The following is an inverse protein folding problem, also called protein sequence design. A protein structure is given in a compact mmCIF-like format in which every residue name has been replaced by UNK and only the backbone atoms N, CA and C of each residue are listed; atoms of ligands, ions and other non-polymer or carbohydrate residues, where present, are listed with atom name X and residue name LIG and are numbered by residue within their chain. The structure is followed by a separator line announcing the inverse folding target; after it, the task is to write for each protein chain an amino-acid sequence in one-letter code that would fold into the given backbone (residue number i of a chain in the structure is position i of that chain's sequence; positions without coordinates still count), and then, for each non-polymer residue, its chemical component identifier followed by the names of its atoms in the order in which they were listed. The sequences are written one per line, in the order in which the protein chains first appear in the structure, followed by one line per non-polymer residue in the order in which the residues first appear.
data_IF_837499437129
#
_entry.id   IF_837499437129
#
_cell.length_a   1.000
_cell.length_b   1.000
_cell.length_c   1.000
_cell.angle_alpha   90.00
_cell.angle_beta   90.00
_cell.angle_gamma   90.00
#
_symmetry.space_group_name_H-M   'P 1'
#
loop_
_entity.id
_entity.type
_entity.pdbx_description
1 polymer ?
#
# COMPACT_ATOMS: atom_id res chain seq x y z
N UNK A 1 -4.63 23.09 8.31
CA UNK A 1 -3.92 23.72 7.43
C UNK A 1 -5.21 24.25 6.18
N UNK A 2 -4.50 25.31 5.59
CA UNK A 2 -5.33 26.31 4.71
C UNK A 2 -6.24 25.53 3.53
N UNK A 3 -5.45 25.19 3.08
CA UNK A 3 -5.93 24.78 1.57
C UNK A 3 -7.48 23.81 1.21
N UNK A 4 -8.03 23.15 2.34
CA UNK A 4 -9.16 22.73 2.42
C UNK A 4 -10.15 23.41 2.84
N UNK A 5 -9.98 24.60 3.26
CA UNK A 5 -11.50 26.08 4.02
C UNK A 5 -10.94 26.56 1.82
N UNK A 6 -12.56 25.91 1.65
CA UNK A 6 -13.12 27.00 0.32
C UNK A 6 -12.64 28.24 0.21
N UNK A 7 -13.29 29.17 -0.91
CA UNK A 7 -12.63 29.84 -1.49
C UNK A 7 -11.89 30.02 -1.73
N UNK A 8 -11.26 31.51 -1.97
CA UNK A 8 -10.20 31.96 -2.57
C UNK A 8 -8.75 31.86 -1.80
N UNK A 9 -8.17 30.83 -0.98
CA UNK A 9 -7.58 30.47 -0.19
C UNK A 9 -6.19 29.86 -1.09
N UNK A 10 -6.36 29.06 -1.93
CA UNK A 10 -5.32 28.12 -3.31
C UNK A 10 -4.46 29.88 -3.35
N UNK A 11 -5.67 30.65 -4.11
CA UNK A 11 -4.77 31.74 -4.53
C UNK A 11 -4.02 32.46 -3.71
N UNK A 12 -4.42 33.01 -2.68
CA UNK A 12 -3.41 33.61 -1.34
C UNK A 12 -2.58 32.73 -0.71
N UNK A 13 -2.38 31.65 -0.63
CA UNK A 13 -1.56 30.54 -0.63
C UNK A 13 -0.47 31.17 -1.96
N UNK A 14 -0.52 30.83 -3.20
CA UNK A 14 0.25 31.31 -4.20
C UNK A 14 1.00 32.20 -3.94
N UNK A 15 0.44 33.81 -3.94
CA UNK A 15 0.58 34.83 -3.94
C UNK A 15 1.64 34.90 -2.46
N UNK A 16 1.08 34.35 -1.60
CA UNK A 16 1.86 34.35 -0.51
C UNK A 16 3.20 33.51 -0.52
N UNK A 17 3.03 32.79 -1.36
CA UNK A 17 4.67 32.23 -1.61
C UNK A 17 5.61 32.58 -2.77
N UNK A 18 4.55 33.17 -3.36
CA UNK A 18 5.42 34.54 -4.90
C UNK A 18 6.27 35.23 -3.83
N UNK A 19 5.31 36.02 -3.02
CA UNK A 19 6.02 37.31 -1.83
C UNK A 19 7.28 36.82 -1.23
N UNK A 20 6.75 35.92 -0.84
CA UNK A 20 8.11 34.84 0.31
C UNK A 20 9.02 34.33 -0.57
N UNK A 21 9.04 34.21 -1.83
CA UNK A 21 10.39 33.53 -2.23
C UNK A 21 11.06 34.49 -2.88
N UNK A 22 10.19 36.10 -3.48
CA UNK A 22 11.26 37.39 -3.64
C UNK A 22 11.92 38.16 -2.39
N UNK A 23 11.29 37.58 -1.30
CA UNK A 23 11.89 38.39 0.07
C UNK A 23 13.28 37.54 0.58
N UNK A 24 13.01 36.19 0.81
CA UNK A 24 13.82 35.36 0.98
C UNK A 24 14.85 35.01 -0.34
N UNK A 25 14.60 35.50 -1.55
CA UNK A 25 15.57 35.63 -2.16
C UNK A 25 16.76 36.73 -2.42
N UNK A 26 15.77 37.76 -2.38
CA UNK A 26 16.46 39.04 -2.32
C UNK A 26 15.86 40.02 -1.00
N UNK A 27 16.97 39.08 0.01
CA UNK A 27 16.55 40.02 1.34
C UNK A 27 16.82 41.45 1.43
N UNK A 28 16.03 42.27 2.17
CA UNK A 28 15.96 43.67 2.35
C UNK A 28 15.86 44.56 1.18
N UNK A 29 15.29 43.80 -0.13
CA UNK A 29 15.22 44.48 -1.27
C UNK A 29 16.78 44.68 -1.98
N UNK A 30 18.02 43.99 -1.07
CA UNK A 30 19.26 44.11 -1.62
C UNK A 30 19.21 42.87 -3.04
N UNK A 31 19.94 43.81 -4.21
CA UNK A 31 20.52 42.82 -5.42
C UNK A 31 21.22 41.65 -5.03
N UNK A 32 21.54 41.34 -3.89
CA UNK A 32 22.54 40.17 -3.68
C UNK A 32 21.71 38.84 -3.54
N UNK A 33 21.75 37.83 -4.54
CA UNK A 33 20.58 36.68 -4.04
C UNK A 33 21.09 36.27 -3.05
N UNK A 34 20.30 35.61 -2.45
CA UNK A 34 20.56 34.82 -1.07
C UNK A 34 20.16 33.53 -1.63
N UNK A 35 21.32 32.06 -1.03
CA UNK A 35 21.21 30.80 -1.74
C UNK A 35 20.20 30.02 -0.29
N UNK A 36 19.37 30.77 0.36
CA UNK A 36 18.37 29.95 1.59
C UNK A 36 17.65 29.01 0.46
N UNK A 37 17.18 27.94 0.52
CA UNK A 37 15.88 27.16 -0.07
C UNK A 37 15.23 27.27 0.69
N UNK A 38 13.91 27.72 -0.42
CA UNK A 38 12.59 28.21 -0.23
C UNK A 38 11.71 26.65 -0.06
N UNK A 39 11.28 26.44 1.37
CA UNK A 39 10.42 25.37 1.20
C UNK A 39 8.54 25.77 1.81
N UNK A 40 8.52 25.19 0.54
CA UNK A 40 6.70 25.73 0.58
C UNK A 40 5.56 24.31 0.79
N UNK A 41 5.34 23.80 1.66
CA UNK A 41 4.33 23.02 1.81
C UNK A 41 3.41 22.78 1.01
N UNK A 42 2.70 21.96 0.75
CA UNK A 42 1.71 21.27 -0.87
C UNK A 42 0.33 21.29 -0.16
N UNK A 43 -0.01 22.08 0.56
CA UNK A 43 -1.17 22.91 0.75
C UNK A 43 -2.17 21.78 1.11
N UNK A 44 -1.95 20.30 0.98
CA UNK A 44 -2.75 19.45 1.20
C UNK A 44 -3.52 18.99 -0.37
N UNK A 45 -2.71 19.64 -1.43
CA UNK A 45 -3.14 19.66 -3.24
C UNK A 45 -2.84 18.78 -3.02
N UNK A 46 -1.54 17.54 -2.71
CA UNK A 46 -0.51 16.97 -3.61
C UNK A 46 0.27 17.57 -4.46
N UNK A 47 1.54 16.59 -4.65
CA UNK A 47 2.52 17.17 -4.98
C UNK A 47 2.30 17.28 -6.68
N UNK A 48 1.52 16.66 -7.44
CA UNK A 48 1.19 17.14 -8.78
C UNK A 48 0.40 18.35 -8.86
N UNK A 49 -0.26 18.71 -8.13
CA UNK A 49 -0.82 20.35 -8.26
C UNK A 49 -0.22 21.36 -8.30
N UNK A 50 1.41 21.49 -7.77
CA UNK A 50 2.44 22.54 -7.91
C UNK A 50 3.61 22.13 -9.31
N UNK A 51 2.97 21.27 -9.57
CA UNK A 51 4.00 21.26 -11.08
C UNK A 51 3.64 22.57 -11.61
N UNK A 52 5.21 23.32 -11.88
CA UNK A 52 5.49 24.15 -12.97
C UNK A 52 5.25 25.56 -11.98
N UNK A 53 4.80 25.14 -10.52
CA UNK A 53 4.41 26.52 -9.54
C UNK A 53 6.21 26.98 -9.30
N UNK A 54 6.95 27.86 -9.08
CA UNK A 54 8.14 28.71 -8.42
C UNK A 54 9.19 27.36 -9.09
N UNK A 55 8.73 26.59 -10.16
CA UNK A 55 9.64 26.08 -10.96
C UNK A 55 11.03 26.78 -11.65
N UNK A 56 12.06 25.76 -12.21
CA UNK A 56 13.09 26.94 -13.40
C UNK A 56 12.88 26.59 -14.73
N UNK A 57 13.38 27.43 -14.97
CA UNK A 57 14.52 28.26 -14.72
C UNK A 57 13.86 29.56 -14.40
N UNK A 58 12.92 30.05 -13.90
CA UNK A 58 12.57 31.32 -13.83
C UNK A 58 12.53 31.49 -12.04
N UNK A 59 12.75 29.98 -11.58
CA UNK A 59 12.63 30.19 -9.95
C UNK A 59 13.58 28.87 -9.43
N UNK A 60 14.52 29.22 -8.46
CA UNK A 60 15.97 28.04 -8.28
C UNK A 60 15.59 27.71 -6.82
N UNK A 61 16.35 26.73 -6.10
CA UNK A 61 16.23 26.51 -4.82
C UNK A 61 14.88 26.53 -4.08
N UNK A 62 13.82 25.64 -4.23
CA UNK A 62 12.48 25.67 -4.19
C UNK A 62 12.09 24.02 -3.97
N UNK A 63 12.10 23.66 -2.60
CA UNK A 63 11.59 22.63 -2.17
C UNK A 63 10.08 22.05 -2.19
N UNK A 64 9.39 21.41 -2.31
CA UNK A 64 8.17 20.90 -1.99
C UNK A 64 8.09 20.33 -0.82
N UNK A 65 7.46 20.70 0.33
CA UNK A 65 6.91 19.75 1.06
C UNK A 65 5.75 19.21 1.54
N UNK A 66 5.65 17.72 1.10
CA UNK A 66 4.49 17.02 1.21
C UNK A 66 4.51 16.22 2.91
N UNK A 67 3.32 15.93 3.23
CA UNK A 67 2.73 15.21 4.36
C UNK A 67 2.14 14.09 4.18
N UNK A 68 2.22 12.82 4.65
CA UNK A 68 1.78 11.39 4.08
C UNK A 68 1.63 10.84 5.69
N UNK A 69 0.27 11.08 6.01
CA UNK A 69 -0.59 10.34 6.45
C UNK A 69 -1.43 9.30 6.13
N UNK A 70 -1.78 8.05 7.38
CA UNK A 70 -2.50 7.08 6.86
C UNK A 70 -3.60 6.77 7.89
N UNK A 71 -3.90 7.88 8.75
CA UNK A 71 -5.58 7.27 9.58
C UNK A 71 -5.99 8.72 10.07
N UNK A 72 -5.96 9.86 9.18
CA UNK A 72 -7.04 11.11 9.73
C UNK A 72 -7.88 10.95 8.94
N UNK A 73 -8.16 9.56 8.28
CA UNK A 73 -10.07 9.52 7.98
C UNK A 73 -10.76 8.09 8.42
N UNK A 74 -11.60 7.87 8.33
CA UNK A 74 -12.42 6.06 8.11
C UNK A 74 -11.77 5.54 7.59
N UNK A 75 -11.98 5.77 6.47
CA UNK A 75 -11.53 5.24 5.15
C UNK A 75 -10.03 4.63 5.21
N UNK A 76 -8.93 5.82 5.77
CA UNK A 76 -7.64 4.97 5.78
C UNK A 76 -7.45 4.21 6.94
N UNK A 77 -7.78 4.88 8.18
CA UNK A 77 -7.84 3.68 9.41
C UNK A 77 -8.55 2.67 9.30
N UNK A 78 -8.99 2.46 8.57
CA UNK A 78 -9.65 1.06 8.01
C UNK A 78 -8.97 0.05 6.93
N UNK A 79 -7.66 0.72 7.12
CA UNK A 79 -6.68 -0.03 5.81
C UNK A 79 -5.79 -1.01 6.99
N UNK A 80 -6.18 -2.32 6.47
CA UNK A 80 -4.97 -3.92 6.83
C UNK A 80 -3.59 -2.79 7.14
N UNK A 81 -2.77 -3.71 7.52
CA UNK A 81 -1.46 -3.41 7.32
C UNK A 81 -0.72 -3.67 6.56
N UNK A 82 -0.89 -4.68 5.52
CA UNK A 82 -0.68 -4.97 4.20
C UNK A 82 -1.20 -3.43 3.16
N UNK A 83 -2.81 -2.92 2.93
CA UNK A 83 -2.85 -2.04 2.83
C UNK A 83 -2.00 -0.57 3.00
N UNK A 84 -1.87 -0.52 4.30
CA UNK A 84 -1.10 0.73 4.86
C UNK A 84 0.36 0.20 3.58
N UNK A 85 1.10 -0.89 3.67
CA UNK A 85 2.45 -0.64 3.26
C UNK A 85 2.11 -0.57 1.90
N UNK A 86 1.22 -0.41 1.10
CA UNK A 86 0.98 -0.59 -0.36
C UNK A 86 0.86 0.36 -0.32
N UNK A 87 -0.25 1.22 0.27
CA UNK A 87 -0.17 2.66 -0.57
C UNK A 87 0.64 3.68 0.02
N UNK A 88 1.72 3.49 0.62
CA UNK A 88 3.30 4.26 1.17
C UNK A 88 4.04 3.59 -0.24
N UNK A 89 4.11 2.85 -0.51
CA UNK A 89 5.05 2.03 -1.67
C UNK A 89 4.07 2.77 -3.13
N UNK A 90 2.70 3.10 -3.06
CA UNK A 90 2.15 3.23 -4.43
C UNK A 90 2.76 5.00 -4.99
N UNK A 91 2.80 5.65 -3.43
CA UNK A 91 3.30 7.23 -3.82
C UNK A 91 4.94 7.29 -4.61
N UNK A 92 5.59 6.54 -4.50
CA UNK A 92 6.78 6.80 -5.20
C UNK A 92 6.96 7.51 -6.83
N UNK A 93 5.74 7.51 -7.44
CA UNK A 93 5.52 7.45 -8.80
C UNK A 93 5.48 9.16 -8.82
N UNK A 94 4.77 9.69 -7.34
CA UNK A 94 4.43 11.16 -8.03
C UNK A 94 5.46 12.09 -7.32
N UNK A 95 6.37 11.41 -5.95
CA UNK A 95 7.26 11.65 -5.44
C UNK A 95 8.50 12.12 -6.72
N UNK A 96 8.97 11.43 -7.51
CA UNK A 96 9.82 10.95 -8.52
C UNK A 96 9.65 12.15 -9.53
N UNK A 97 8.01 12.35 -10.02
CA UNK A 97 7.97 13.15 -10.81
C UNK A 97 7.17 14.57 -11.01
N UNK A 98 7.47 14.89 -9.80
CA UNK A 98 6.93 16.12 -9.53
C UNK A 98 7.36 17.60 -10.50
N UNK A 99 8.59 17.33 -10.85
CA UNK A 99 8.81 18.93 -11.28
C UNK A 99 9.85 19.63 -10.81
N UNK A 100 9.46 19.79 -9.26
CA UNK A 100 10.38 20.34 -7.95
C UNK A 100 10.88 19.35 -6.74
N UNK A 101 12.06 19.55 -6.18
CA UNK A 101 12.81 18.91 -5.05
C UNK A 101 11.94 18.40 -4.82
N UNK A 102 11.24 17.47 -4.01
CA UNK A 102 10.39 17.36 -2.97
C UNK A 102 10.67 15.93 -1.30
N UNK A 103 10.51 16.53 -0.67
CA UNK A 103 10.72 15.69 0.81
C UNK A 103 9.42 15.87 1.41
N UNK A 104 9.42 14.37 1.73
CA UNK A 104 8.64 14.06 2.98
C UNK A 104 8.49 14.84 4.27
N UNK A 105 8.16 15.89 4.73
CA UNK A 105 8.69 16.71 5.57
C UNK A 105 8.07 15.65 6.73
N UNK A 106 6.87 15.16 7.11
CA UNK A 106 5.96 14.87 8.06
C UNK A 106 5.59 13.69 7.72
N UNK A 107 5.88 12.43 8.68
CA UNK A 107 4.75 11.00 8.27
C UNK A 107 4.89 10.46 9.68
N UNK A 108 4.81 9.26 10.27
CA UNK A 108 4.99 8.03 10.66
C UNK A 108 5.00 6.31 10.16
N UNK A 109 5.47 5.93 11.15
CA UNK A 109 5.06 4.42 11.27
C UNK A 109 3.94 3.97 11.84
N UNK A 110 3.12 4.96 12.69
CA UNK A 110 1.57 4.46 13.53
C UNK A 110 0.51 4.66 12.32
N UNK A 111 -0.16 3.56 12.91
CA UNK A 111 -0.86 3.70 11.47
C UNK A 111 -2.07 3.77 11.68
N UNK A 112 -2.59 3.89 12.75
CA UNK A 112 -3.69 4.60 13.46
C UNK A 112 -3.99 5.84 14.12
N UNK A 113 -5.28 6.51 14.45
CA UNK A 113 -5.21 7.45 15.48
C UNK A 113 -5.01 7.19 16.54
N UNK A 114 -5.06 6.10 17.43
CA UNK A 114 -4.89 5.98 18.44
C UNK A 114 -4.36 6.72 19.47
N UNK A 115 -3.10 7.67 19.31
CA UNK A 115 -2.38 8.20 20.22
C UNK A 115 -3.11 9.20 20.90
N UNK A 116 -2.99 9.33 22.82
CA UNK A 116 -3.90 10.27 23.15
C UNK A 116 -3.80 11.58 22.79
N UNK A 117 -5.20 12.49 22.29
CA UNK A 117 -4.99 13.78 21.70
C UNK A 117 -4.71 14.23 20.21
N UNK A 118 -4.18 12.56 19.76
CA UNK A 118 -4.06 13.14 18.62
C UNK A 118 -4.93 13.91 17.30
N UNK A 119 -6.09 13.93 17.98
CA UNK A 119 -7.38 14.54 17.21
C UNK A 119 -7.76 15.61 17.63
N UNK A 120 -7.24 15.79 18.59
CA UNK A 120 -7.56 17.23 19.53
C UNK A 120 -8.00 16.72 20.83
N UNK A 121 -7.83 17.57 21.65
CA UNK A 121 -7.76 17.64 23.75
C UNK A 121 -9.24 16.97 23.76
N UNK A 122 -9.39 16.51 24.10
CA UNK A 122 -11.02 15.65 24.73
C UNK A 122 -11.24 14.64 23.34
N UNK A 123 -10.73 15.09 22.30
CA UNK A 123 -11.25 14.28 20.91
C UNK A 123 -11.06 12.84 21.30
N UNK A 124 -11.78 11.85 20.57
CA UNK A 124 -11.64 10.07 20.54
C UNK A 124 -10.74 9.71 19.49
N UNK A 125 -10.63 8.37 19.09
CA UNK A 125 -9.88 7.92 18.12
C UNK A 125 -11.56 7.48 16.98
N UNK A 126 -10.75 7.55 15.44
CA UNK A 126 -11.70 6.87 14.48
C UNK A 126 -11.45 5.43 14.79
N UNK A 127 -10.25 5.09 14.96
CA UNK A 127 -10.15 3.58 15.15
C UNK A 127 -10.95 2.92 15.83
N UNK A 128 -11.27 2.80 17.54
CA UNK A 128 -11.60 2.72 17.84
C UNK A 128 -13.41 2.91 18.56
N UNK A 129 -13.95 4.32 17.10
CA UNK A 129 -14.84 4.22 17.38
C UNK A 129 -15.76 5.62 18.49
N UNK A 130 -14.37 6.09 19.26
CA UNK A 130 -14.51 7.07 19.81
C UNK A 130 -14.58 8.46 19.66
N UNK A 131 -14.17 8.82 18.46
CA UNK A 131 -14.02 9.87 17.27
C UNK A 131 -15.86 10.34 16.72
N UNK A 132 -16.35 11.70 17.28
CA UNK A 132 -17.50 11.54 16.61
C UNK A 132 -17.92 11.29 15.35
N UNK A 133 -19.36 10.76 15.62
CA UNK A 133 -19.72 9.83 13.74
C UNK A 133 -18.82 8.96 13.15
N UNK A 134 -17.87 8.05 13.76
CA UNK A 134 -17.20 6.79 13.24
C UNK A 134 -18.11 5.67 14.34
N UNK A 135 -17.55 5.01 13.32
CA UNK A 135 -17.77 3.40 13.83
C UNK A 135 -16.15 2.84 13.78
N UNK A 136 -16.76 1.82 15.06
CA UNK A 136 -15.34 1.25 15.44
C UNK A 136 -14.63 0.01 14.16
N UNK A 137 -13.68 0.51 13.91
CA UNK A 137 -12.42 -0.91 13.49
C UNK A 137 -12.10 -1.32 14.29
N UNK A 138 -11.38 -0.78 15.48
CA UNK A 138 -10.79 -2.18 16.13
C UNK A 138 -10.63 -1.39 17.37
N UNK A 139 -9.29 -1.70 18.42
CA UNK A 139 -8.89 -1.68 19.16
C UNK A 139 -7.77 -0.54 19.28
N UNK A 140 -7.26 0.08 20.41
CA UNK A 140 -6.49 1.15 20.70
C UNK A 140 -5.44 0.35 21.47
N UNK A 141 -5.63 -0.35 22.34
CA UNK A 141 -4.88 -1.53 22.95
C UNK A 141 -3.69 -1.92 22.18
N UNK A 142 -2.99 -2.11 22.76
CA UNK A 142 -1.42 -2.26 22.13
C UNK A 142 -0.68 -1.61 20.79
N UNK A 143 -1.81 -0.54 20.18
CA UNK A 143 -1.64 0.38 19.05
C UNK A 143 -0.70 1.58 19.35
N UNK A 144 -1.06 2.15 20.63
CA UNK A 144 -0.25 3.32 21.44
C UNK A 144 -0.02 3.27 22.44
N UNK A 145 0.44 4.21 23.28
CA UNK A 145 1.45 3.96 24.61
C UNK A 145 3.04 4.15 24.46
N UNK A 146 3.47 3.32 25.21
CA UNK A 146 4.84 2.37 25.58
C UNK A 146 5.08 1.57 24.60
N UNK A 147 6.06 1.59 24.45
CA UNK A 147 6.79 -0.02 23.55
C UNK A 147 6.50 -1.17 24.14
N UNK A 148 6.45 -1.24 25.04
CA UNK A 148 6.44 -2.09 26.48
C UNK A 148 4.98 -2.70 26.49
N UNK A 149 3.70 -2.05 25.72
CA UNK A 149 2.50 -2.41 25.62
C UNK A 149 2.26 -3.17 24.13
N UNK A 150 3.10 -3.33 23.36
CA UNK A 150 3.14 -3.42 21.87
C UNK A 150 3.50 -4.99 21.54
N UNK A 151 2.82 -5.55 21.06
CA UNK A 151 2.88 -6.91 20.82
C UNK A 151 3.78 -6.96 19.68
N UNK A 152 5.08 -8.26 20.00
CA UNK A 152 5.92 -8.13 18.73
C UNK A 152 5.63 -8.33 17.39
N UNK A 153 4.46 -8.56 16.72
CA UNK A 153 3.78 -8.98 15.49
C UNK A 153 3.34 -7.10 15.23
N UNK A 154 3.08 -6.25 16.17
CA UNK A 154 2.81 -4.88 16.11
C UNK A 154 4.34 -4.48 15.84
N UNK A 155 5.49 -4.77 16.24
CA UNK A 155 6.97 -4.34 15.98
C UNK A 155 7.39 -4.60 15.09
N UNK A 156 7.16 -5.75 14.40
CA UNK A 156 7.62 -6.44 12.91
C UNK A 156 6.56 -5.95 12.02
N UNK A 157 5.08 -5.09 12.47
CA UNK A 157 4.64 -4.24 10.98
C UNK A 157 5.11 -2.79 11.13
N UNK A 158 5.53 -2.45 12.01
CA UNK A 158 5.76 -1.01 12.17
C UNK A 158 7.22 -0.98 11.46
N UNK A 159 8.02 -1.87 11.79
CA UNK A 159 9.31 -1.71 10.81
C UNK A 159 9.01 -2.28 9.79
N UNK A 160 8.55 -3.08 9.31
CA UNK A 160 7.59 -3.23 7.45
C UNK A 160 7.17 -1.73 6.70
N UNK A 161 6.40 -1.29 7.82
CA UNK A 161 5.64 -0.19 7.22
C UNK A 161 6.81 1.28 7.02
N UNK A 162 7.57 1.25 7.88
CA UNK A 162 8.84 2.34 7.96
C UNK A 162 9.56 2.03 6.61
N UNK A 163 9.89 0.53 6.77
CA UNK A 163 10.81 0.82 5.80
C UNK A 163 10.44 1.05 3.84
N UNK A 164 9.06 0.65 3.78
CA UNK A 164 8.38 1.31 3.14
C UNK A 164 8.14 2.71 2.93
N UNK A 165 7.80 2.95 3.50
CA UNK A 165 7.75 4.66 3.93
C UNK A 165 8.97 5.16 3.41
N UNK A 166 10.07 4.89 4.02
CA UNK A 166 11.86 5.35 3.75
C UNK A 166 12.44 4.88 2.85
N UNK A 167 11.65 3.46 2.16
CA UNK A 167 12.24 3.46 0.64
C UNK A 167 11.85 4.22 -0.16
N UNK A 168 10.01 4.41 -0.17
CA UNK A 168 9.51 4.98 -1.22
C UNK A 168 9.79 6.87 -1.09
N UNK A 169 9.64 7.40 -0.04
CA UNK A 169 10.11 8.63 0.64
C UNK A 169 11.11 8.95 -0.55
N UNK A 170 12.73 8.18 -0.08
CA UNK A 170 13.77 8.35 -0.73
C UNK A 170 14.02 8.25 -2.72
N UNK A 171 12.51 7.85 -3.06
CA UNK A 171 12.76 8.18 -4.70
C UNK A 171 12.00 10.40 -4.95
N UNK A 172 11.93 10.66 -4.11
CA UNK A 172 11.95 12.07 -3.75
C UNK A 172 13.46 12.62 -3.18
N UNK A 173 13.28 13.15 -2.71
CA UNK A 173 14.73 13.96 -2.02
C UNK A 173 14.76 13.47 -0.42
N UNK A 174 14.12 12.75 0.40
CA UNK A 174 14.08 11.84 1.84
C UNK A 174 12.64 12.19 2.50
N UNK A 175 13.62 12.48 3.56
CA UNK A 175 12.37 12.14 4.54
C UNK A 175 12.22 13.09 5.73
N UNK A 176 11.20 13.26 6.76
CA UNK A 176 11.65 13.72 8.29
C UNK A 176 10.41 13.04 8.82
N UNK A 177 10.66 12.53 9.80
CA UNK A 177 9.50 12.02 10.77
C UNK A 177 9.01 12.60 12.24
N UNK A 178 7.65 12.71 11.80
CA UNK A 178 7.68 12.88 12.91
C UNK A 178 6.78 11.95 13.79
N UNK A 179 7.79 12.25 14.84
CA UNK A 179 8.50 13.38 15.57
C UNK A 179 10.07 12.31 16.37
N UNK A 180 10.67 13.31 16.51
CA UNK A 180 11.60 12.74 17.62
C UNK A 180 12.02 11.91 18.27
N UNK A 181 10.39 12.50 19.65
CA UNK A 181 9.98 12.06 20.66
C UNK A 181 8.82 12.07 21.18
N UNK A 182 8.07 11.30 21.93
CA UNK A 182 6.89 11.36 22.63
C UNK A 182 6.70 11.28 23.92
N UNK A 183 5.87 11.71 24.50
CA UNK A 183 5.96 11.39 25.82
C UNK A 183 5.16 9.98 26.40
N UNK A 184 4.19 9.72 25.51
CA UNK A 184 3.85 8.37 25.52
C UNK A 184 3.20 7.44 24.30
N UNK A 185 3.74 8.07 23.72
CA UNK A 185 3.37 7.85 21.77
C UNK A 185 4.21 7.15 21.24
N UNK A 186 4.99 5.84 21.56
CA UNK A 186 6.32 5.59 20.93
C UNK A 186 6.10 4.97 19.90
N UNK A 187 4.79 4.65 19.29
CA UNK A 187 4.70 4.56 17.47
C UNK A 187 4.74 5.73 17.06
N UNK A 188 5.08 7.09 17.26
CA UNK A 188 5.50 8.03 16.87
C UNK A 188 6.35 8.40 16.78
N UNK A 189 7.21 7.78 17.38
CA UNK A 189 8.62 8.30 18.30
C UNK A 189 9.75 7.62 17.93
N UNK A 190 10.44 8.69 16.80
CA UNK A 190 11.47 8.05 16.30
C UNK A 190 12.67 7.36 17.23
N UNK A 191 12.93 7.80 18.21
CA UNK A 191 13.76 7.77 19.57
C UNK A 191 13.30 6.13 20.53
N UNK A 192 12.14 6.16 20.46
CA UNK A 192 11.46 4.81 20.78
C UNK A 192 11.74 3.86 19.82
N UNK A 193 11.31 3.97 18.25
CA UNK A 193 11.71 3.14 17.43
C UNK A 193 12.98 2.68 17.21
N UNK A 194 14.21 3.68 17.47
CA UNK A 194 15.41 3.29 17.51
C UNK A 194 15.98 2.14 18.92
N UNK A 195 14.92 2.77 19.79
CA UNK A 195 15.46 1.61 21.33
C UNK A 195 14.21 0.45 20.99
N UNK A 196 13.59 0.15 20.39
CA UNK A 196 12.78 -0.81 20.26
C UNK A 196 12.97 -1.73 18.98
N UNK A 197 13.79 -1.42 18.04
CA UNK A 197 14.03 -2.40 17.08
C UNK A 197 13.20 -1.97 15.35
N UNK A 198 12.13 -1.59 15.48
CA UNK A 198 11.22 -1.03 14.42
C UNK A 198 12.06 -0.21 13.41
N UNK A 199 12.89 0.96 13.95
CA UNK A 199 13.71 1.64 13.42
C UNK A 199 15.26 1.45 13.73
N UNK A 200 15.85 1.30 12.37
CA UNK A 200 17.10 0.53 12.18
C UNK A 200 17.87 2.13 12.79
N UNK A 201 19.42 1.61 13.64
CA UNK A 201 20.02 2.40 13.44
C UNK A 201 21.04 3.30 12.47
N UNK A 202 21.64 2.49 11.36
CA UNK A 202 21.44 2.72 10.14
C UNK A 202 20.36 2.89 9.47
N UNK A 203 19.83 4.26 9.02
CA UNK A 203 18.53 4.43 8.10
C UNK A 203 18.65 3.72 6.85
N UNK A 204 19.82 3.43 6.00
CA UNK A 204 19.85 2.68 5.02
C UNK A 204 19.70 0.81 5.68
N UNK A 205 19.67 0.75 6.32
CA UNK A 205 19.61 -1.22 7.03
C UNK A 205 17.97 -1.18 6.15
N UNK A 206 18.06 -2.48 5.66
CA UNK A 206 16.19 -2.73 5.91
C UNK A 206 16.80 -4.42 6.26
N UNK A 207 15.53 -4.90 7.28
CA UNK A 207 15.38 -6.50 7.26
C UNK A 207 14.59 -6.82 6.35
N UNK A 208 13.72 -5.51 5.41
CA UNK A 208 12.70 -6.13 4.70
C UNK A 208 13.09 -5.51 3.45
N UNK A 209 14.47 -5.45 2.78
CA UNK A 209 15.04 -5.23 1.81
C UNK A 209 14.14 -5.57 -0.02
N UNK A 210 13.57 -6.33 0.23
CA UNK A 210 12.52 -6.67 -0.67
C UNK A 210 11.42 -6.73 0.25
N UNK A 211 10.33 -6.07 0.38
CA UNK A 211 9.28 -5.52 1.32
C UNK A 211 8.21 -6.61 0.79
N UNK A 212 7.77 -7.53 1.47
CA UNK A 212 7.36 -8.80 1.24
C UNK A 212 6.22 -8.36 1.83
N UNK A 213 4.80 -8.91 1.66
CA UNK A 213 3.78 -9.05 2.04
C UNK A 213 3.76 -9.76 3.00
N UNK A 214 4.00 -9.73 4.37
CA UNK A 214 3.36 -10.76 5.18
C UNK A 214 1.99 -10.65 5.32
N UNK A 215 1.95 -11.64 4.47
CA UNK A 215 -0.22 -12.16 4.15
C UNK A 215 0.13 -12.97 5.89
N UNK A 216 -1.25 -12.69 6.22
CA UNK A 216 -1.02 -13.40 7.55
C UNK A 216 -1.34 -14.79 7.48
N UNK A 217 -0.02 -15.55 8.01
CA UNK A 217 0.16 -16.77 7.32
C UNK A 217 -1.33 -17.34 7.93
N UNK A 218 -1.60 -18.39 7.02
CA UNK A 218 -2.73 -19.45 7.58
C UNK A 218 -2.09 -20.62 8.23
N UNK A 219 -2.61 -21.34 8.95
CA UNK A 219 -2.47 -22.35 10.34
C UNK A 219 -1.16 -23.45 8.77
N UNK A 220 -1.86 -23.75 7.58
CA UNK A 220 -1.01 -24.40 6.96
C UNK A 220 -0.21 -24.19 5.65
N UNK A 221 0.42 -22.86 6.11
CA UNK A 221 1.67 -22.88 5.12
C UNK A 221 2.97 -23.97 5.27
N UNK A 222 3.59 -24.09 4.60
CA UNK A 222 4.62 -24.99 4.10
C UNK A 222 5.20 -24.47 5.08
N UNK A 223 6.31 -25.65 5.98
CA UNK A 223 7.58 -25.23 6.87
C UNK A 223 9.02 -25.10 6.11
N UNK A 224 8.78 -25.86 4.88
CA UNK A 224 9.81 -25.34 3.82
C UNK A 224 9.84 -24.83 2.59
N UNK A 225 8.90 -23.74 2.75
CA UNK A 225 9.10 -22.72 1.77
C UNK A 225 10.45 -22.07 1.64
N UNK A 226 11.21 -22.23 0.52
CA UNK A 226 12.54 -21.42 -0.22
C UNK A 226 11.49 -19.85 0.16
N UNK A 227 13.21 -19.13 1.03
CA UNK A 227 13.36 -17.55 0.72
C UNK A 227 13.05 -17.39 -1.09
N UNK A 228 12.68 -15.76 -0.80
CA UNK A 228 12.02 -15.77 -2.14
C UNK A 228 13.68 -15.24 -2.49
N UNK A 229 14.98 -14.78 -2.39
CA UNK A 229 15.73 -15.06 -3.53
C UNK A 229 16.29 -16.45 -4.31
N UNK A 230 16.32 -17.72 -3.68
CA UNK A 230 15.70 -19.10 -3.73
C UNK A 230 14.80 -18.81 -4.90
N UNK A 231 13.67 -18.68 -4.63
CA UNK A 231 12.18 -18.75 -5.51
C UNK A 231 12.44 -17.84 -6.69
N UNK A 232 13.15 -16.71 -6.70
CA UNK A 232 13.48 -16.22 -7.70
C UNK A 232 14.65 -17.19 -8.95
N UNK A 233 15.37 -17.50 -8.08
CA UNK A 233 16.38 -18.16 -8.97
C UNK A 233 16.02 -19.40 -9.72
N UNK A 234 15.11 -20.28 -8.92
CA UNK A 234 14.37 -21.46 -9.57
C UNK A 234 13.21 -20.76 -10.79
N UNK A 235 12.48 -19.51 -11.02
CA UNK A 235 11.83 -19.07 -11.87
C UNK A 235 12.48 -18.38 -13.03
N UNK A 236 13.37 -18.28 -12.38
CA UNK A 236 14.57 -17.87 -13.95
C UNK A 236 15.12 -18.73 -14.58
N UNK A 237 15.26 -19.71 -13.98
CA UNK A 237 15.77 -21.09 -14.37
C UNK A 237 15.08 -22.10 -15.39
N UNK A 238 13.58 -22.39 -14.26
CA UNK A 238 12.65 -22.49 -15.06
C UNK A 238 12.36 -21.61 -16.76
N UNK A 239 12.17 -20.38 -16.65
CA UNK A 239 11.93 -19.43 -17.79
C UNK A 239 13.05 -19.76 -18.79
N UNK A 240 13.89 -19.46 -18.50
CA UNK A 240 15.36 -19.85 -19.39
C UNK A 240 14.84 -21.62 -19.86
N UNK A 241 14.80 -22.41 -19.48
CA UNK A 241 14.17 -23.85 -19.90
C UNK A 241 13.08 -24.00 -20.51
N UNK A 242 12.08 -22.93 -20.55
CA UNK A 242 10.73 -23.15 -21.16
C UNK A 242 10.61 -22.05 -22.43
N UNK A 243 11.64 -21.17 -22.17
CA UNK A 243 12.19 -20.36 -23.19
C UNK A 243 12.77 -21.67 -24.74
N UNK A 244 14.02 -22.41 -24.25
CA UNK A 244 14.22 -23.48 -25.07
C UNK A 244 12.95 -24.42 -25.54
N UNK A 245 11.69 -24.38 -25.32
CA UNK A 245 10.68 -25.35 -25.46
C UNK A 245 9.54 -24.87 -25.73
N UNK A 246 9.30 -23.07 -26.39
CA UNK A 246 8.34 -22.90 -26.99
C UNK A 246 6.56 -22.95 -26.11
N UNK A 247 6.87 -22.83 -24.94
CA UNK A 247 5.64 -23.10 -23.45
C UNK A 247 5.70 -21.78 -23.00
N UNK A 248 4.57 -21.16 -22.84
CA UNK A 248 4.20 -19.72 -22.18
C UNK A 248 3.51 -20.34 -21.03
N UNK A 249 4.35 -20.60 -19.36
CA UNK A 249 3.99 -20.61 -18.44
C UNK A 249 3.18 -19.63 -17.76
N UNK A 250 2.30 -20.10 -16.89
CA UNK A 250 1.53 -18.97 -15.94
C UNK A 250 2.58 -19.22 -14.47
N UNK A 251 3.01 -19.91 -14.32
CA UNK A 251 3.83 -20.06 -13.04
C UNK A 251 4.65 -21.49 -12.98
N UNK A 252 5.26 -21.10 -12.05
CA UNK A 252 5.98 -22.56 -11.05
C UNK A 252 5.63 -23.13 -10.27
N UNK A 253 5.91 -24.89 -10.03
CA UNK A 253 5.20 -25.43 -9.32
C UNK A 253 6.41 -25.35 -8.21
N UNK A 254 6.69 -25.58 -6.79
CA UNK A 254 7.83 -26.05 -6.11
C UNK A 254 7.42 -27.38 -5.56
N UNK A 255 8.48 -28.15 -5.52
CA UNK A 255 8.92 -29.72 -5.92
C UNK A 255 9.34 -30.71 -4.48
N UNK A 256 8.83 -30.92 -3.86
CA UNK A 256 9.57 -31.21 -2.62
C UNK A 256 10.16 -32.61 -3.33
N UNK A 257 10.99 -32.70 -3.22
CA UNK A 257 12.24 -33.64 -3.90
C UNK A 257 12.35 -34.79 -3.56
N UNK A 258 12.02 -35.00 -2.04
CA UNK A 258 12.17 -35.94 -1.01
C UNK A 258 10.92 -36.56 -1.40
N UNK A 259 9.75 -36.11 -1.79
CA UNK A 259 8.61 -37.14 -2.06
C UNK A 259 7.90 -36.96 -3.44
N UNK A 260 9.12 -36.18 -4.81
CA UNK A 260 8.40 -36.16 -5.96
C UNK A 260 7.44 -34.79 -5.92
N UNK A 261 6.76 -34.56 -5.46
CA UNK A 261 5.40 -33.71 -5.67
C UNK A 261 5.61 -32.24 -5.02
N UNK A 262 4.85 -31.46 -6.02
CA UNK A 262 4.78 -30.03 -6.06
C UNK A 262 3.82 -29.90 -4.51
N UNK A 263 4.43 -28.78 -3.63
CA UNK A 263 3.52 -28.39 -2.28
C UNK A 263 3.43 -26.81 -1.88
N UNK A 264 4.06 -26.25 -3.26
CA UNK A 264 3.83 -24.84 -3.46
C UNK A 264 3.47 -24.35 -5.05
N UNK A 265 2.63 -23.40 -5.38
CA UNK A 265 2.36 -22.93 -7.12
C UNK A 265 3.43 -21.38 -6.65
N UNK A 266 4.27 -20.90 -7.32
CA UNK A 266 4.85 -19.43 -7.61
C UNK A 266 3.92 -19.41 -9.42
N UNK A 267 3.59 -18.01 -9.00
CA UNK A 267 3.06 -17.37 -10.13
C UNK A 267 3.85 -15.65 -10.28
N UNK A 268 4.44 -16.15 -11.43
CA UNK A 268 5.15 -15.11 -11.54
C UNK A 268 5.41 -14.35 -12.55
N UNK A 269 4.93 -12.82 -12.69
CA UNK A 269 5.33 -11.97 -14.36
C UNK A 269 5.23 -10.59 -13.66
N UNK A 270 6.00 -9.77 -15.20
CA UNK A 270 6.03 -8.33 -15.03
C UNK A 270 4.41 -7.74 -14.56
N UNK A 271 3.19 -8.39 -14.99
CA UNK A 271 2.13 -7.59 -14.56
C UNK A 271 1.48 -8.16 -13.30
N UNK A 272 2.58 -8.93 -12.61
CA UNK A 272 1.45 -9.55 -11.17
C UNK A 272 1.85 -8.31 -9.94
N UNK A 273 0.39 -7.99 -9.29
CA UNK A 273 0.90 -7.02 -8.17
C UNK A 273 0.57 -7.17 -7.37
N UNK A 274 1.20 -6.90 -6.36
CA UNK A 274 0.44 -6.89 -4.58
C UNK A 274 -1.00 -7.08 -4.43
N UNK A 275 -1.41 -6.08 -5.28
CA UNK A 275 -3.47 -6.36 -4.89
C UNK A 275 -3.24 -7.32 -5.68
N UNK A 276 -3.19 -7.82 -6.27
CA UNK A 276 -3.80 -9.42 -6.44
C UNK A 276 -3.52 -10.58 -5.63
N UNK A 277 -2.22 -10.52 -5.20
CA UNK A 277 -2.33 -11.30 -4.11
C UNK A 277 -2.93 -11.20 -2.50
N UNK A 278 -3.00 -9.67 -2.52
CA UNK A 278 -4.14 -9.26 -1.47
C UNK A 278 -5.72 -9.72 -1.87
N UNK A 279 -6.08 -9.89 -2.78
CA UNK A 279 -7.63 -9.78 -3.35
C UNK A 279 -7.69 -11.71 -3.24
N UNK A 280 -6.45 -12.53 -3.62
CA UNK A 280 -6.76 -13.70 -3.62
C UNK A 280 -6.65 -14.16 -2.25
N UNK A 281 -5.71 -13.31 -1.40
CA UNK A 281 -6.18 -13.83 0.01
C UNK A 281 -6.88 -13.95 0.78
N UNK A 282 -7.57 -12.49 0.34
CA UNK A 282 -9.42 -11.71 0.92
C UNK A 282 -10.04 -13.28 0.49
N UNK A 283 -10.18 -13.67 -0.82
CA UNK A 283 -10.99 -14.26 -1.46
C UNK A 283 -11.05 -15.98 -0.90
N UNK A 284 -9.43 -16.39 -0.26
CA UNK A 284 -9.44 -17.26 0.25
C UNK A 284 -9.92 -17.38 1.96
N UNK A 285 -9.16 -16.16 2.48
CA UNK A 285 -10.27 -16.01 3.98
C UNK A 285 -11.30 -16.51 3.93
N UNK A 286 -12.50 -15.49 3.03
CA UNK A 286 -13.93 -15.38 3.24
C UNK A 286 -14.39 -16.84 2.67
N UNK A 287 -13.63 -17.20 1.59
CA UNK A 287 -14.70 -18.92 1.45
C UNK A 287 -14.21 -19.73 2.53
N UNK A 288 -13.27 -20.47 2.69
CA UNK A 288 -12.33 -21.73 3.23
C UNK A 288 -12.68 -21.18 4.68
N UNK A 289 -13.36 -19.87 5.20
CA UNK A 289 -13.77 -19.77 6.67
C UNK A 289 -15.19 -19.98 6.81
N UNK A 290 -15.82 -20.49 5.36
CA UNK A 290 -17.31 -20.52 5.10
C UNK A 290 -17.23 -21.83 5.67
N UNK A 291 -18.47 -22.54 6.32
CA UNK A 291 -18.59 -24.09 5.95
C UNK A 291 -19.20 -24.46 5.34
N UNK A 292 -19.90 -23.78 4.64
CA UNK A 292 -21.04 -24.04 3.65
C UNK A 292 -20.58 -23.60 2.59
N UNK A 293 -19.45 -23.13 1.98
CA UNK A 293 -19.13 -22.56 0.69
C UNK A 293 -18.68 -24.00 -0.36
N UNK A 294 -19.15 -23.77 -1.25
CA UNK A 294 -19.54 -24.91 -2.18
C UNK A 294 -18.03 -25.14 -2.95
N UNK A 295 -17.07 -24.17 -2.85
CA UNK A 295 -15.58 -24.20 -3.39
C UNK A 295 -14.32 -23.94 -2.49
N UNK A 296 -13.29 -24.36 -2.68
CA UNK A 296 -12.19 -24.31 -2.24
C UNK A 296 -11.25 -23.28 -2.94
N UNK A 297 -10.57 -21.95 -2.19
CA UNK A 297 -9.77 -21.25 -2.82
C UNK A 297 -8.53 -21.24 -2.60
N UNK A 298 -7.41 -21.73 -2.99
CA UNK A 298 -5.52 -21.43 -2.65
C UNK A 298 -5.29 -20.59 -1.99
N UNK A 299 -4.62 -21.05 -0.41
CA UNK A 299 -4.20 -19.95 0.15
C UNK A 299 -2.76 -19.21 -0.13
N UNK A 300 -2.82 -17.97 -0.10
CA UNK A 300 -1.56 -17.37 -0.37
C UNK A 300 -0.36 -17.09 0.38
N UNK A 301 0.77 -17.75 0.34
CA UNK A 301 1.44 -18.38 2.12
C UNK A 301 2.39 -17.07 1.22
N UNK A 302 3.08 -16.33 0.49
CA UNK A 302 4.07 -15.45 0.45
C UNK A 302 3.84 -14.65 -0.93
N UNK A 303 3.88 -13.19 -1.07
CA UNK A 303 3.96 -12.13 -1.58
C UNK A 303 4.96 -11.71 -1.59
N UNK A 304 5.60 -11.01 -3.03
CA UNK A 304 7.17 -10.19 -2.57
C UNK A 304 7.09 -9.61 -4.35
N UNK A 305 7.77 -8.88 -4.33
CA UNK A 305 8.61 -8.02 -5.61
C UNK A 305 10.29 -8.63 -5.55
N UNK A 306 10.30 -8.63 -7.21
CA UNK A 306 12.03 -8.77 -7.67
C UNK A 306 12.63 -8.32 -8.65
N UNK A 307 12.96 -7.17 -9.13
CA UNK A 307 12.98 -6.17 -10.27
C UNK A 307 11.61 -5.91 -10.73
N UNK A 308 11.70 -6.04 -11.97
CA UNK A 308 10.32 -5.67 -12.55
C UNK A 308 9.26 -6.93 -12.76
N UNK A 309 9.18 -7.50 -11.87
CA UNK A 309 8.48 -8.90 -11.70
C UNK A 309 7.86 -9.24 -10.20
N UNK A 310 6.18 -9.39 -9.99
CA UNK A 310 5.58 -9.65 -8.99
C UNK A 310 5.54 -11.42 -8.60
N UNK A 311 5.67 -11.80 -7.79
CA UNK A 311 5.51 -13.51 -7.05
C UNK A 311 4.67 -13.56 -6.30
N UNK A 312 3.47 -14.25 -6.80
CA UNK A 312 2.78 -14.42 -5.59
C UNK A 312 3.22 -16.38 -5.85
N UNK A 313 3.48 -16.64 -4.36
CA UNK A 313 3.67 -18.18 -3.91
C UNK A 313 2.32 -18.75 -3.06
N UNK A 314 1.56 -19.86 -3.45
CA UNK A 314 0.42 -20.17 -3.24
C UNK A 314 -0.18 -21.73 -3.42
N UNK A 315 -1.11 -22.13 -2.20
CA UNK A 315 -0.77 -23.65 -2.42
C UNK A 315 -1.30 -24.20 -3.65
N UNK A 316 -0.51 -25.05 -3.92
CA UNK A 316 -0.56 -26.33 -4.73
C UNK A 316 -1.87 -26.88 -4.57
N UNK A 317 -2.98 -26.67 -5.57
CA UNK A 317 -3.79 -27.95 -5.66
C UNK A 317 -3.69 -28.84 -6.80
N UNK A 318 -3.63 -29.89 -6.11
CA UNK A 318 -3.60 -30.97 -7.20
C UNK A 318 -5.13 -31.53 -7.62
N UNK A 319 -5.73 -31.31 -8.35
CA UNK A 319 -6.68 -31.95 -9.35
C UNK A 319 -6.96 -31.29 -10.98
N UNK A 320 -8.14 -32.45 -11.44
CA UNK A 320 -8.05 -32.10 -12.61
C UNK A 320 -8.78 -30.87 -12.90
N UNK A 321 -8.22 -30.54 -14.42
CA UNK A 321 -8.70 -29.08 -15.10
C UNK A 321 -9.86 -29.42 -15.53
N UNK A 322 -10.96 -28.13 -15.26
CA UNK A 322 -12.11 -28.26 -15.74
C UNK A 322 -12.27 -28.46 -17.16
N UNK A 323 -13.98 -29.36 -17.60
CA UNK A 323 -13.96 -29.33 -18.84
C UNK A 323 -15.15 -28.66 -18.83
N UNK A 324 -15.99 -28.67 -20.13
CA UNK A 324 -16.87 -28.47 -20.39
C UNK A 324 -17.91 -29.45 -19.93
N UNK A 325 -18.45 -30.70 -19.14
CA UNK A 325 -19.07 -31.20 -18.58
C UNK A 325 -19.44 -30.43 -17.09
N UNK A 326 -18.36 -29.78 -16.85
CA UNK A 326 -18.36 -29.25 -15.28
C UNK A 326 -18.95 -27.87 -14.96
N UNK A 327 -19.34 -27.15 -15.97
CA UNK A 327 -20.34 -26.15 -16.72
C UNK A 327 -21.32 -25.59 -15.13
N UNK A 328 -21.81 -27.08 -14.85
CA UNK A 328 -22.62 -26.95 -13.55
C UNK A 328 -21.89 -26.31 -12.36
N UNK A 329 -20.43 -27.04 -12.12
CA UNK A 329 -19.71 -26.82 -10.66
C UNK A 329 -19.29 -25.58 -11.14
N UNK A 330 -18.28 -25.21 -12.19
CA UNK A 330 -18.20 -23.86 -12.60
C UNK A 330 -19.50 -23.17 -12.33
N UNK A 331 -20.44 -22.72 -12.81
CA UNK A 331 -21.43 -21.67 -12.16
C UNK A 331 -21.58 -21.89 -10.77
N UNK A 332 -21.36 -22.98 -10.08
CA UNK A 332 -21.66 -22.75 -8.52
C UNK A 332 -20.43 -22.08 -7.92
N UNK A 333 -19.11 -22.73 -8.42
CA UNK A 333 -18.22 -21.89 -8.24
C UNK A 333 -18.20 -20.23 -8.42
N UNK A 334 -18.66 -20.13 -9.45
CA UNK A 334 -18.66 -18.70 -10.02
C UNK A 334 -19.62 -17.64 -9.16
N UNK A 335 -21.02 -18.58 -8.91
CA UNK A 335 -22.42 -17.90 -7.78
C UNK A 335 -21.45 -17.64 -6.23
N UNK A 336 -20.95 -18.35 -5.87
CA UNK A 336 -20.02 -18.02 -4.72
C UNK A 336 -18.99 -17.40 -4.68
N UNK A 337 -18.14 -17.46 -5.68
CA UNK A 337 -17.44 -16.55 -5.65
C UNK A 337 -17.82 -14.77 -5.65
N UNK A 338 -19.18 -14.55 -6.79
CA UNK A 338 -19.83 -13.07 -6.65
C UNK A 338 -20.39 -13.11 -5.84
N UNK A 339 -20.48 -13.75 -4.63
CA UNK A 339 -21.01 -13.22 -3.73
C UNK A 339 -20.55 -12.52 -2.41
N UNK A 340 -19.08 -12.96 -2.47
CA UNK A 340 -18.23 -12.05 -1.67
C UNK A 340 -18.27 -10.78 -1.81
N UNK A 341 -18.19 -10.27 -0.62
CA UNK A 341 -18.03 -8.76 -1.12
C UNK A 341 -16.44 -7.89 -0.93
N UNK A 342 -16.27 -7.13 -2.15
CA UNK A 342 -15.08 -6.79 -2.37
C UNK A 342 -14.68 -5.78 -3.65
N UNK A 343 -13.85 -4.57 -3.61
CA UNK A 343 -13.39 -4.50 -4.58
C UNK A 343 -12.88 -5.35 -5.60
N UNK A 344 -13.53 -5.01 -7.03
CA UNK A 344 -13.69 -6.05 -8.28
C UNK A 344 -12.43 -5.44 -9.18
N UNK A 345 -11.92 -5.80 -9.31
CA UNK A 345 -10.50 -5.60 -10.55
C UNK A 345 -10.86 -6.31 -11.45
N UNK A 346 -11.07 -6.12 -12.70
CA UNK A 346 -11.25 -6.84 -14.32
C UNK A 346 -10.77 -6.02 -15.24
N UNK A 347 -10.51 -6.43 -15.94
CA UNK A 347 -9.99 -5.76 -17.16
C UNK A 347 -11.41 -5.02 -18.50
N UNK A 348 -12.90 -5.17 -17.89
CA UNK A 348 -13.77 -4.38 -18.37
C UNK A 348 -13.71 -3.42 -17.82
N UNK A 349 -13.50 -2.99 -16.68
CA UNK A 349 -13.23 -1.31 -16.97
C UNK A 349 -11.88 -0.32 -17.30
N UNK A 350 -11.69 0.20 -17.76
CA UNK A 350 -10.91 1.23 -18.52
C UNK A 350 -9.36 1.52 -17.30
N UNK A 351 -9.74 1.37 -16.19
CA UNK A 351 -8.38 1.47 -15.49
C UNK A 351 -8.76 0.28 -14.46
N UNK A 352 -8.75 -0.66 -14.53
CA UNK A 352 -9.29 -2.22 -14.17
C UNK A 352 -9.82 -2.07 -12.80
N UNK A 353 -10.25 -0.97 -12.39
CA UNK A 353 -11.52 -0.73 -11.32
C UNK A 353 -12.71 -0.02 -11.71
N UNK A 354 -14.09 -0.53 -11.23
CA UNK A 354 -15.46 0.20 -11.34
C UNK A 354 -15.30 1.47 -10.97
N UNK A 355 -15.89 2.69 -11.59
CA UNK A 355 -15.96 3.40 -10.47
C UNK A 355 -17.52 4.13 -10.07
N UNK A 356 -17.97 2.95 -9.92
CA UNK A 356 -19.18 2.37 -9.40
C UNK A 356 -19.01 1.49 -8.50
N UNK A 357 -19.32 1.74 -6.94
CA UNK A 357 -19.46 0.71 -5.94
C UNK A 357 -20.90 0.04 -6.16
N UNK A 358 -20.90 -1.37 -5.89
CA UNK A 358 -21.73 -2.32 -5.93
C UNK A 358 -22.38 -2.71 -5.00
N UNK A 359 -23.65 -2.59 -4.76
CA UNK A 359 -24.28 -3.17 -3.14
C UNK A 359 -24.72 -4.42 -3.31
N UNK A 360 -24.61 -5.04 -4.48
CA UNK A 360 -25.19 -6.24 -4.36
C UNK A 360 -24.09 -7.22 -5.92
N UNK A 361 -24.20 -7.87 -6.10
CA UNK A 361 -23.62 -8.95 -7.29
C UNK A 361 -24.67 -8.94 -8.92
N UNK A 362 -26.15 -8.89 -8.39
CA UNK A 362 -27.10 -8.34 -9.37
C UNK A 362 -27.31 -7.23 -9.80
N UNK A 363 -26.50 -6.44 -8.91
CA UNK A 363 -26.41 -4.63 -9.74
C UNK A 363 -25.54 -4.64 -10.49
N UNK A 364 -24.58 -5.50 -10.49
CA UNK A 364 -23.09 -5.38 -11.21
C UNK A 364 -23.30 -6.25 -12.41
N UNK A 365 -24.07 -7.60 -11.96
CA UNK A 365 -24.68 -8.46 -13.20
C UNK A 365 -25.55 -7.46 -14.37
N UNK A 366 -26.58 -6.68 -13.75
CA UNK A 366 -27.61 -5.66 -14.12
C UNK A 366 -26.59 -4.79 -15.05
N UNK A 367 -25.59 -4.13 -14.39
CA UNK A 367 -24.87 -3.00 -15.02
C UNK A 367 -24.09 -3.48 -16.18
N UNK A 368 -23.75 -4.71 -15.90
CA UNK A 368 -22.82 -5.84 -17.21
C UNK A 368 -23.02 -5.88 -18.41
N UNK A 369 -24.42 -6.75 -18.05
CA UNK A 369 -25.72 -7.26 -18.63
C UNK A 369 -26.47 -5.92 -19.81
N UNK A 370 -26.49 -5.17 -18.85
CA UNK A 370 -27.07 -3.63 -20.12
C UNK A 370 -26.37 -2.60 -20.50
N UNK A 371 -25.02 -2.56 -19.90
CA UNK A 371 -24.00 -2.33 -21.10
C UNK A 371 -23.55 -3.05 -22.35
N UNK A 372 -24.35 -4.76 -22.18
CA UNK A 372 -24.21 -5.40 -23.36
C UNK A 372 -25.68 -5.37 -24.99
N UNK A 373 -26.12 -4.52 -24.06
CA UNK A 373 -27.68 -3.82 -25.00
C UNK A 373 -27.32 -2.59 -25.48
N UNK A 374 -26.64 -2.60 -26.56
CA UNK A 374 -27.06 -1.76 -27.31
C UNK A 374 -28.29 -1.12 -27.39
N UNK A 375 -28.34 0.39 -27.75
CA UNK A 375 -30.03 0.75 -28.10
C UNK A 375 -30.54 0.65 -29.57
N UNK A 376 -29.28 0.26 -30.03
CA UNK A 376 -29.54 0.15 -32.02
C UNK A 376 -29.93 -1.29 -32.36
N UNK A 377 -29.72 -2.06 -31.49
CA UNK A 377 -30.98 -3.81 -32.05
C UNK A 377 -31.89 -3.92 -31.08
#
# INVERSE_FOLDING_TARGET
PAGFLGGNILNVVRQYWLDSYGNIRFPYGSDRQSNTVVVIHDAFQGVNYWKGFLAPPQYDGVVLDTHIYQMFSPAENARTDAQHIQNACSRGSELANSGLWVVVGEWTPGATDCAKYLNGRGVGSRYDGTYPGTSRIGSCVGKTGKASTFSQQYKDFLRQYWEAQTSTYEKGQGWIQWTWKAEIADEWSYQAGLANGWIPKNPTTRAYPNIKLAIDSPTNKPVNLPDPEAIVQQCRDATLAATAAYSIFPGIPLIDESRGRAYAWVKYTACTTMSEALTQQFVAQSINSDADATVRVPWVYLAFRSGSYGYIVMEYIDGPTCDDSDVKLVAAAVRTLIAIPGPIAHSFFVEGMSSVTYSSVRELENHVNGVSRDPSN
#
